data_IF_880659834112
#
_entry.id   IF_880659834112
#
_cell.length_a   1.000
_cell.length_b   1.000
_cell.length_c   1.000
_cell.angle_alpha   90.00
_cell.angle_beta   90.00
_cell.angle_gamma   90.00
#
_symmetry.space_group_name_H-M   'P 1'
#
loop_
_entity.id
_entity.type
_entity.pdbx_description
1 polymer ?
#
# COMPACT_ATOMS: atom_id res chain seq x y z
N UNK A 1 -24.66 0.61 11.71
CA UNK A 1 -23.81 1.49 10.57
C UNK A 1 -24.86 2.12 9.82
N UNK A 2 -25.32 3.18 9.64
CA UNK A 2 -26.23 3.40 8.43
C UNK A 2 -25.32 3.69 6.78
N UNK A 3 -26.42 4.11 6.00
CA UNK A 3 -25.70 3.79 4.72
C UNK A 3 -24.57 5.36 4.55
N UNK A 4 -25.03 6.36 5.21
CA UNK A 4 -24.31 7.55 5.40
C UNK A 4 -23.19 7.34 6.26
N UNK A 5 -23.08 6.70 6.96
CA UNK A 5 -21.83 6.33 8.07
C UNK A 5 -20.78 5.72 6.68
N UNK A 6 -21.61 4.52 6.52
CA UNK A 6 -20.19 3.49 5.68
C UNK A 6 -20.29 4.48 4.27
N UNK A 7 -20.66 5.10 3.50
CA UNK A 7 -19.95 5.94 2.57
C UNK A 7 -19.04 6.77 3.00
N UNK A 8 -19.16 7.85 4.03
CA UNK A 8 -18.09 8.55 4.84
C UNK A 8 -17.05 7.96 5.15
N UNK A 9 -16.75 6.33 5.58
CA UNK A 9 -15.88 5.62 5.94
C UNK A 9 -15.35 5.54 4.74
N UNK A 10 -15.96 4.74 3.63
CA UNK A 10 -15.30 4.97 2.36
C UNK A 10 -15.00 5.90 1.64
N UNK A 11 -15.16 6.91 1.53
CA UNK A 11 -14.29 8.11 1.53
C UNK A 11 -12.98 8.25 2.37
N UNK A 12 -13.13 8.38 3.88
CA UNK A 12 -12.23 7.85 4.87
C UNK A 12 -10.86 7.62 4.22
N UNK A 13 -11.15 6.43 3.76
CA UNK A 13 -10.31 5.12 3.49
C UNK A 13 -9.97 5.68 1.75
N UNK A 14 -10.63 6.06 1.03
CA UNK A 14 -10.06 6.10 -0.66
C UNK A 14 -9.21 7.30 -0.25
N UNK A 15 -9.62 8.72 0.43
CA UNK A 15 -8.86 9.91 0.24
C UNK A 15 -7.45 9.56 1.46
N UNK A 16 -7.81 8.85 2.52
CA UNK A 16 -6.64 7.72 3.35
C UNK A 16 -5.16 7.55 2.35
N UNK A 17 -5.77 6.31 1.47
CA UNK A 17 -5.03 5.76 0.46
C UNK A 17 -4.10 7.38 -0.53
N UNK A 18 -5.33 7.85 -1.38
CA UNK A 18 -4.78 8.82 -2.21
C UNK A 18 -3.64 9.57 -1.93
N UNK A 19 -4.02 9.89 -0.31
CA UNK A 19 -2.73 11.16 0.53
C UNK A 19 -1.49 10.34 0.34
N UNK A 20 -1.34 8.75 0.94
CA UNK A 20 -0.46 7.96 1.12
C UNK A 20 0.43 7.68 0.04
N UNK A 21 -0.53 7.66 -1.38
CA UNK A 21 -0.06 7.63 -2.58
C UNK A 21 0.70 8.56 -2.89
N UNK A 22 0.55 9.75 -2.85
CA UNK A 22 1.07 11.11 -3.14
C UNK A 22 2.00 11.55 -2.69
N UNK A 23 1.88 11.18 -1.05
CA UNK A 23 3.19 11.68 0.08
C UNK A 23 4.74 10.35 -1.10
N UNK A 24 4.02 9.09 -0.73
CA UNK A 24 4.92 7.86 -1.01
C UNK A 24 5.70 8.35 -2.72
N UNK A 25 4.68 8.83 -3.61
CA UNK A 25 5.46 8.92 -4.95
C UNK A 25 6.34 9.99 -4.74
N UNK A 26 5.71 11.24 -4.29
CA UNK A 26 7.00 12.42 -3.99
C UNK A 26 8.16 11.94 -3.09
N UNK A 27 8.14 11.17 -2.16
CA UNK A 27 9.24 11.35 -1.51
C UNK A 27 10.08 10.59 -2.50
N UNK A 28 9.32 9.35 -3.25
CA UNK A 28 10.38 8.36 -4.41
C UNK A 28 11.01 9.47 -5.21
N UNK A 29 10.33 10.19 -6.09
CA UNK A 29 10.79 11.52 -6.93
C UNK A 29 11.49 11.99 -6.80
N UNK A 30 11.94 12.86 -5.30
CA UNK A 30 13.00 13.54 -4.81
C UNK A 30 14.25 12.47 -4.15
N UNK A 31 14.06 11.44 -4.01
CA UNK A 31 15.42 10.32 -4.29
C UNK A 31 15.74 9.69 -5.29
N UNK A 32 14.84 9.74 -6.48
CA UNK A 32 15.37 9.56 -7.53
C UNK A 32 16.19 10.91 -8.75
N UNK A 33 15.95 12.01 -8.06
CA UNK A 33 16.37 13.13 -8.07
C UNK A 33 17.92 13.70 -7.33
N UNK A 34 17.79 12.92 -7.07
CA UNK A 34 19.43 12.92 -5.51
C UNK A 34 19.09 13.58 -4.59
N UNK A 35 17.77 13.43 -3.76
CA UNK A 35 17.55 13.94 -2.81
C UNK A 35 18.18 12.79 -1.95
N UNK A 36 18.48 13.58 -0.25
CA UNK A 36 19.08 12.64 0.37
C UNK A 36 18.48 12.76 2.28
N UNK A 37 17.44 13.16 2.10
CA UNK A 37 16.54 13.64 3.18
C UNK A 37 16.24 11.79 3.25
N UNK A 38 16.54 11.77 4.72
CA UNK A 38 16.07 10.17 5.36
C UNK A 38 17.35 8.84 5.41
N UNK A 39 18.56 9.61 3.94
CA UNK A 39 19.42 8.75 4.25
C UNK A 39 20.76 9.19 4.90
N UNK A 40 20.56 10.54 5.80
CA UNK A 40 21.81 10.12 6.74
C UNK A 40 23.22 9.95 6.43
N UNK A 41 23.76 9.20 6.44
CA UNK A 41 25.47 9.37 6.03
C UNK A 41 25.81 8.03 4.94
N UNK A 42 24.20 7.63 4.74
CA UNK A 42 24.43 6.61 3.81
C UNK A 42 24.96 6.92 2.27
N UNK A 43 26.39 6.21 2.22
CA UNK A 43 26.97 6.65 0.75
C UNK A 43 26.15 6.11 -0.66
N UNK A 44 24.96 5.69 -0.59
CA UNK A 44 24.15 5.42 -1.77
C UNK A 44 22.22 5.27 -0.84
N UNK A 45 21.83 5.92 -2.11
CA UNK A 45 20.45 6.41 -1.84
C UNK A 45 19.92 5.73 -2.63
N UNK A 46 20.68 4.42 -3.03
CA UNK A 46 19.53 3.30 -4.28
C UNK A 46 20.71 2.57 -4.24
N UNK A 47 20.42 1.25 -4.31
CA UNK A 47 21.66 -0.03 -4.75
C UNK A 47 21.69 0.12 -6.42
N UNK A 48 23.25 0.04 -6.50
CA UNK A 48 23.73 -0.03 -7.77
C UNK A 48 22.96 -1.40 -8.65
N UNK A 49 22.36 -0.29 -9.82
CA UNK A 49 21.34 -1.44 -10.59
C UNK A 49 22.31 -1.91 -11.64
N UNK A 50 23.36 -2.59 -11.14
CA UNK A 50 24.01 -3.50 -12.67
C UNK A 50 23.32 -5.14 -12.58
N UNK A 51 22.34 -5.34 -11.94
CA UNK A 51 21.62 -6.70 -12.69
C UNK A 51 20.44 -6.16 -13.21
N UNK A 52 19.98 -7.00 -14.24
CA UNK A 52 18.43 -6.99 -15.08
C UNK A 52 17.76 -7.01 -13.93
N UNK A 53 17.84 -8.36 -12.48
CA UNK A 53 16.92 -8.53 -11.93
C UNK A 53 16.69 -7.00 -11.49
N UNK A 54 17.43 -6.33 -10.82
CA UNK A 54 16.67 -4.71 -10.00
C UNK A 54 16.35 -4.15 -10.88
N UNK A 55 16.58 -4.16 -12.07
CA UNK A 55 16.11 -3.42 -13.21
C UNK A 55 14.42 -3.50 -13.42
N UNK A 56 13.96 -5.09 -13.47
CA UNK A 56 12.90 -5.44 -14.00
C UNK A 56 12.06 -5.59 -12.61
N UNK A 57 12.64 -5.28 -11.07
CA UNK A 57 12.34 -4.65 -9.79
C UNK A 57 11.71 -4.01 -9.91
N UNK A 58 12.39 -2.79 -10.16
CA UNK A 58 12.16 -1.64 -9.98
C UNK A 58 10.83 -1.15 -11.44
N UNK A 59 10.61 -1.97 -12.46
CA UNK A 59 9.79 -1.21 -13.69
C UNK A 59 8.97 -2.23 -12.85
N UNK A 60 8.32 -3.57 -12.37
CA UNK A 60 7.61 -4.03 -11.51
C UNK A 60 6.88 -2.74 -10.76
N UNK A 61 7.52 -1.98 -9.55
CA UNK A 61 7.41 -1.55 -8.70
C UNK A 61 6.25 -0.47 -9.36
N UNK A 62 7.11 0.31 -10.24
CA UNK A 62 6.55 1.36 -10.72
C UNK A 62 4.89 1.01 -11.84
N UNK A 63 5.19 0.31 -12.26
CA UNK A 63 4.31 -0.38 -13.14
C UNK A 63 2.79 -0.81 -11.96
N UNK A 64 3.34 -1.20 -10.57
CA UNK A 64 2.20 -1.40 -10.15
C UNK A 64 1.25 -0.06 -9.07
N UNK A 65 2.62 0.25 -8.99
CA UNK A 65 2.29 1.49 -8.45
C UNK A 65 1.19 2.40 -9.35
N UNK A 66 1.49 2.95 -10.42
CA UNK A 66 0.94 3.48 -12.06
C UNK A 66 -0.36 2.85 -12.01
N UNK A 67 -0.63 1.74 -12.13
CA UNK A 67 -1.79 0.50 -11.94
C UNK A 67 -2.58 1.48 -10.51
N UNK A 68 -2.16 1.27 -9.12
CA UNK A 68 -3.03 1.41 -8.47
C UNK A 68 -3.42 3.01 -8.29
N UNK A 69 -2.28 3.53 -9.00
CA UNK A 69 -2.70 5.57 -8.64
C UNK A 69 -4.05 5.41 -9.79
N UNK A 70 -3.83 5.26 -10.92
CA UNK A 70 -4.83 4.92 -12.05
C UNK A 70 -6.42 4.35 -11.46
N UNK A 71 -6.18 3.11 -10.51
CA UNK A 71 -7.66 2.46 -10.13
C UNK A 71 -7.91 4.07 -8.82
N UNK A 72 -7.28 4.26 -8.04
CA UNK A 72 -7.91 5.07 -6.96
C UNK A 72 -8.28 6.61 -7.48
N UNK A 73 -7.72 6.50 -8.56
CA UNK A 73 -8.37 8.48 -9.58
C UNK A 73 -9.53 7.96 -9.86
N UNK A 74 -9.63 6.93 -11.11
CA UNK A 74 -10.82 6.59 -11.51
C UNK A 74 -12.12 5.79 -10.93
N UNK A 75 -11.83 5.53 -9.56
CA UNK A 75 -12.96 5.42 -8.89
C UNK A 75 -13.34 6.53 -8.41
N UNK A 76 -12.59 7.78 -7.91
CA UNK A 76 -13.16 9.25 -7.75
C UNK A 76 -13.92 10.04 -8.58
N UNK A 77 -13.67 9.20 -10.39
CA UNK A 77 -14.13 10.00 -11.03
C UNK A 77 -15.81 9.98 -10.93
N UNK A 78 -16.53 11.45 -11.76
CA UNK A 78 -17.69 11.07 -11.90
C UNK A 78 -18.17 10.65 -13.12
N UNK A 79 -17.22 10.05 -14.12
CA UNK A 79 -17.40 9.58 -14.97
C UNK A 79 -18.12 7.93 -15.14
N UNK A 80 -19.18 7.46 -16.07
CA UNK A 80 -19.63 6.03 -16.06
C UNK A 80 -19.19 5.27 -15.95
N UNK A 81 -17.61 5.29 -16.13
CA UNK A 81 -17.07 3.79 -16.04
C UNK A 81 -16.56 3.43 -14.80
N UNK A 82 -17.25 2.75 -14.26
CA UNK A 82 -17.05 2.17 -12.65
C UNK A 82 -15.88 1.08 -12.94
N UNK A 83 -15.21 1.03 -12.69
CA UNK A 83 -14.24 -0.08 -12.46
C UNK A 83 -15.10 -1.23 -11.70
N UNK A 84 -14.63 -2.68 -12.57
CA UNK A 84 -15.65 -3.50 -11.55
C UNK A 84 -15.20 -3.90 -10.27
N UNK A 85 -15.86 -4.40 -9.05
CA UNK A 85 -15.75 -4.26 -7.77
C UNK A 85 -14.66 -5.18 -7.53
N UNK A 86 -14.56 -6.19 -8.23
CA UNK A 86 -13.60 -7.45 -8.12
C UNK A 86 -12.42 -7.04 -8.31
N UNK A 87 -11.83 -6.05 -9.13
CA UNK A 87 -11.23 -5.61 -9.62
C UNK A 87 -10.01 -4.98 -8.54
N UNK A 88 -11.09 -3.89 -7.78
CA UNK A 88 -10.50 -2.55 -6.78
C UNK A 88 -9.94 -4.05 -5.70
N UNK A 89 -10.97 -4.72 -4.91
CA UNK A 89 -10.63 -5.46 -4.10
C UNK A 89 -9.69 -6.62 -3.83
N UNK A 90 -8.94 -7.12 -5.38
CA UNK A 90 -8.26 -8.02 -5.57
C UNK A 90 -7.03 -7.15 -5.46
N UNK A 91 -6.89 -5.79 -6.07
CA UNK A 91 -5.71 -4.53 -6.13
C UNK A 91 -5.43 -4.35 -4.54
N UNK A 92 -6.75 -3.99 -3.89
CA UNK A 92 -6.41 -3.94 -2.38
C UNK A 92 -5.74 -4.58 -1.22
N UNK A 93 -6.46 -5.70 -1.88
CA UNK A 93 -5.85 -7.49 -0.78
C UNK A 93 -4.39 -7.25 -1.20
N UNK A 94 -4.21 -6.86 -2.41
CA UNK A 94 -3.01 -7.89 -3.12
C UNK A 94 -1.54 -6.44 -2.54
N UNK A 95 -2.07 -5.08 -2.43
CA UNK A 95 -1.39 -4.36 -1.75
C UNK A 95 -0.97 -4.35 -0.38
N UNK A 96 -2.76 -4.78 0.06
CA UNK A 96 -2.56 -4.81 1.74
C UNK A 96 -1.27 -6.35 2.09
N UNK A 97 -1.53 -6.74 1.52
CA UNK A 97 -0.28 -8.03 1.57
C UNK A 97 1.03 -7.92 1.04
N UNK A 98 1.33 -7.46 0.25
CA UNK A 98 2.88 -6.97 -0.26
C UNK A 98 3.02 -6.09 0.72
N UNK A 99 2.74 -4.75 0.83
CA UNK A 99 3.26 -3.38 1.59
C UNK A 99 3.25 -3.67 3.09
N UNK A 100 2.71 -4.84 3.80
CA UNK A 100 2.76 -5.13 5.06
C UNK A 100 3.71 -6.44 5.21
N UNK A 101 4.13 -7.01 4.30
CA UNK A 101 4.88 -8.22 4.56
C UNK A 101 6.43 -7.20 4.25
N UNK A 102 6.18 -6.37 3.31
CA UNK A 102 7.82 -6.02 2.99
C UNK A 102 8.15 -4.80 4.20
N UNK A 103 7.37 -4.16 4.76
CA UNK A 103 7.35 -3.39 5.80
C UNK A 103 7.67 -3.86 7.17
N UNK A 104 6.98 -5.13 7.63
CA UNK A 104 6.97 -6.04 8.62
C UNK A 104 8.53 -6.84 8.52
N UNK A 105 8.73 -7.31 7.18
CA UNK A 105 10.12 -7.80 7.13
C UNK A 105 11.34 -6.83 6.97
N UNK A 106 11.08 -5.16 6.76
CA UNK A 106 12.34 -4.69 7.16
C UNK A 106 12.45 -4.71 8.68
N UNK A 107 11.20 -4.23 9.18
CA UNK A 107 11.43 -3.90 11.02
C UNK A 107 12.08 -5.05 11.16
N UNK A 108 11.37 -6.16 11.46
CA UNK A 108 12.08 -7.42 11.76
C UNK A 108 13.92 -7.75 11.37
N UNK A 109 14.00 -7.36 9.98
CA UNK A 109 15.56 -7.47 9.90
C UNK A 109 16.06 -6.41 10.49
N UNK A 110 15.82 -5.06 10.69
CA UNK A 110 16.99 -3.78 10.64
C UNK A 110 16.44 -4.25 12.88
N UNK A 111 15.47 -5.04 13.64
CA UNK A 111 15.61 -5.27 14.80
C UNK A 111 16.80 -6.47 14.85
N UNK A 112 16.61 -7.65 14.06
CA UNK A 112 17.79 -8.74 14.48
C UNK A 112 19.13 -8.09 14.40
N UNK A 113 19.06 -7.40 13.37
CA UNK A 113 20.78 -6.84 13.52
C UNK A 113 21.07 -5.95 14.77
N UNK A 114 20.30 -5.10 15.19
CA UNK A 114 20.56 -3.80 16.23
C UNK A 114 20.64 -5.08 17.65
N UNK A 115 19.76 -5.91 17.16
CA UNK A 115 20.21 -6.96 18.47
C UNK A 115 21.16 -7.83 18.43
N UNK A 116 22.17 -7.95 17.52
CA UNK A 116 23.25 -8.91 17.82
C UNK A 116 22.56 -9.88 17.39
N UNK A 117 21.60 -10.33 16.70
CA UNK A 117 20.85 -11.94 16.91
C UNK A 117 21.32 -12.76 15.55
N UNK A 118 21.71 -11.85 14.31
CA UNK A 118 21.76 -12.06 13.11
C UNK A 118 22.61 -10.85 12.42
N UNK A 119 24.07 -11.24 12.15
CA UNK A 119 25.01 -10.02 11.36
C UNK A 119 24.28 -9.79 10.25
N UNK A 120 23.07 -10.84 9.46
CA UNK A 120 22.63 -10.41 7.96
C UNK A 120 21.29 -10.20 7.93
N UNK A 121 20.89 -9.99 9.20
CA UNK A 121 19.59 -9.93 9.46
C UNK A 121 18.07 -10.87 8.92
N UNK A 122 17.43 -11.18 8.28
CA UNK A 122 16.43 -12.38 7.46
C UNK A 122 16.98 -12.16 5.89
N UNK A 123 17.69 -10.95 5.21
CA UNK A 123 17.87 -10.89 4.06
C UNK A 123 19.56 -10.94 3.62
N UNK A 124 20.07 -11.90 4.69
CA UNK A 124 21.55 -12.09 5.01
C UNK A 124 22.93 -10.95 4.48
N UNK A 125 22.09 -10.11 3.79
CA UNK A 125 23.08 -8.57 3.59
C UNK A 125 23.85 -7.61 4.80
N UNK A 126 24.93 -7.31 4.54
CA UNK A 126 25.21 -6.83 5.57
C UNK A 126 24.71 -4.93 5.34
N UNK A 127 25.23 -4.02 6.47
CA UNK A 127 25.22 -2.98 6.35
C UNK A 127 25.57 -2.15 5.19
N UNK A 128 27.32 -2.55 5.01
CA UNK A 128 27.98 -1.94 3.87
C UNK A 128 27.47 -2.32 2.07
N UNK A 129 26.48 -3.55 2.34
CA UNK A 129 26.33 -3.94 1.31
C UNK A 129 24.41 -3.15 1.48
N UNK A 130 23.76 -2.81 1.81
CA UNK A 130 22.23 -2.00 1.52
C UNK A 130 23.04 -0.72 2.10
N UNK A 131 23.74 0.13 2.78
CA UNK A 131 23.83 1.73 2.64
C UNK A 131 25.10 2.24 2.52
N UNK A 132 26.05 1.23 2.03
CA UNK A 132 27.61 1.41 1.29
C UNK A 132 28.51 1.97 2.61
N UNK A 133 27.84 1.76 3.56
CA UNK A 133 28.54 1.96 5.10
C UNK A 133 28.67 1.07 5.93
N UNK A 134 29.51 0.39 6.82
CA UNK A 134 29.67 -0.54 8.10
C UNK A 134 28.83 -0.09 9.02
N UNK A 135 28.98 1.06 9.65
CA UNK A 135 28.38 1.10 10.62
C UNK A 135 27.36 2.77 10.88
N UNK A 136 26.12 2.50 9.90
CA UNK A 136 25.07 3.51 9.52
C UNK A 136 25.25 4.40 10.68
N UNK A 137 25.09 5.92 10.45
CA UNK A 137 24.60 6.79 11.73
C UNK A 137 23.14 6.15 12.39
N UNK A 138 22.66 6.80 13.52
CA UNK A 138 21.39 6.62 14.24
C UNK A 138 20.19 7.23 13.32
N UNK A 139 20.53 8.14 12.22
CA UNK A 139 19.76 8.68 11.99
C UNK A 139 19.35 8.35 10.43
N UNK A 140 20.54 7.36 9.83
CA UNK A 140 19.81 6.70 8.61
C UNK A 140 19.70 5.19 8.84
N UNK A 141 19.22 4.79 10.40
CA UNK A 141 18.86 3.60 10.65
C UNK A 141 17.17 4.37 10.93
N UNK A 142 17.17 5.47 11.79
CA UNK A 142 15.86 5.75 12.10
C UNK A 142 15.04 6.01 10.98
N UNK A 143 15.97 6.82 9.94
CA UNK A 143 14.72 6.67 8.44
C UNK A 143 14.53 5.56 7.89
N UNK A 144 15.57 4.43 7.68
CA UNK A 144 14.96 3.04 7.38
C UNK A 144 13.58 2.69 8.07
N UNK A 145 13.75 2.76 9.36
CA UNK A 145 12.77 2.25 10.44
C UNK A 145 11.13 3.04 9.89
N UNK A 146 11.22 4.84 9.33
CA UNK A 146 10.41 5.02 8.99
C UNK A 146 9.62 5.02 7.88
N UNK A 147 10.67 4.69 6.96
CA UNK A 147 10.29 3.72 5.71
C UNK A 147 9.61 2.80 5.37
N UNK A 148 9.73 1.83 6.24
CA UNK A 148 9.33 0.69 6.73
C UNK A 148 7.70 0.70 7.27
N UNK A 149 7.91 1.45 8.47
CA UNK A 149 6.48 2.09 8.70
C UNK A 149 5.73 2.60 7.81
N UNK A 150 6.32 3.44 7.25
CA UNK A 150 5.30 3.78 5.67
C UNK A 150 5.07 2.83 5.48
N UNK A 151 5.31 1.56 4.96
CA UNK A 151 5.20 0.49 3.90
C UNK A 151 3.36 -0.04 4.95
N UNK A 152 4.14 -0.16 5.95
CA UNK A 152 2.98 -1.03 6.95
C UNK A 152 1.95 0.01 6.93
N UNK A 153 2.35 1.28 7.31
CA UNK A 153 0.59 2.56 7.12
C UNK A 153 0.01 2.23 6.01
N UNK A 154 0.61 1.96 4.68
CA UNK A 154 0.03 2.41 3.40
C UNK A 154 -0.91 0.58 3.17
N UNK A 155 -0.20 -0.71 3.56
CA UNK A 155 -0.80 -1.62 3.56
C UNK A 155 -1.71 -1.79 4.63
N UNK A 156 -2.13 -1.01 5.74
CA UNK A 156 -3.33 -0.93 6.56
C UNK A 156 -4.23 0.24 5.58
N UNK A 157 -4.02 0.96 5.48
CA UNK A 157 -5.07 2.17 4.56
C UNK A 157 -5.44 1.16 3.46
N UNK A 158 -5.17 0.21 2.50
CA UNK A 158 -5.36 -0.78 1.81
C UNK A 158 -6.34 -1.82 2.09
N UNK A 159 -5.56 -2.25 3.25
CA UNK A 159 -7.06 -3.40 4.04
C UNK A 159 -8.31 -2.40 4.54
N UNK A 160 -8.50 -1.69 4.76
CA UNK A 160 -9.49 -0.66 5.29
C UNK A 160 -10.33 -0.57 4.31
N UNK A 161 -9.52 -0.44 3.03
CA UNK A 161 -10.52 0.33 2.12
C UNK A 161 -10.74 -1.35 1.21
N UNK A 162 -10.21 -2.15 1.29
CA UNK A 162 -10.62 -3.71 1.38
C UNK A 162 -11.70 -3.93 1.89
N UNK A 163 -11.64 -3.85 3.52
CA UNK A 163 -12.72 -4.38 4.44
C UNK A 163 -13.76 -3.50 4.25
N UNK A 164 -13.51 -2.49 3.49
CA UNK A 164 -15.00 -1.45 3.53
C UNK A 164 -15.17 -1.84 2.05
N UNK A 165 -15.08 -2.52 1.00
CA UNK A 165 -15.54 -2.93 -0.25
C UNK A 165 -16.14 -4.42 -0.06
N UNK A 166 -15.57 -5.19 0.51
CA UNK A 166 -16.26 -6.16 0.76
C UNK A 166 -17.30 -6.30 1.85
N UNK A 167 -17.17 -5.42 2.91
CA UNK A 167 -18.69 -5.25 3.37
C UNK A 167 -20.01 -4.73 2.69
N UNK A 168 -19.68 -4.08 1.77
CA UNK A 168 -20.65 -3.86 0.68
C UNK A 168 -20.67 -4.44 -0.28
N UNK A 169 -19.85 -5.59 -0.89
CA UNK A 169 -20.54 -6.70 -1.87
C UNK A 169 -21.40 -7.86 -1.04
N UNK A 170 -21.34 -8.22 0.47
CA UNK A 170 -21.96 -9.37 0.90
C UNK A 170 -23.13 -9.25 1.22
N UNK A 171 -23.84 -7.42 1.23
CA UNK A 171 -25.19 -7.69 1.34
C UNK A 171 -26.27 -7.68 0.46
N UNK A 172 -27.33 -9.01 0.72
CA UNK A 172 -28.10 -8.78 -0.25
C UNK A 172 -29.06 -8.16 -0.64
N UNK A 173 -29.23 -7.60 -1.97
CA UNK A 173 -29.92 -6.81 -2.10
C UNK A 173 -31.56 -7.28 -1.96
N UNK A 174 -32.11 -6.80 -1.01
CA UNK A 174 -33.41 -7.10 -0.17
C UNK A 174 -34.49 -6.64 -1.63
N UNK A 175 -34.49 -7.22 -2.75
CA UNK A 175 -35.26 -7.27 -3.38
C UNK A 175 -35.97 -8.67 -4.22
N UNK A 176 -36.25 -9.02 -3.03
CA UNK A 176 -37.81 -10.16 -3.72
C UNK A 176 -38.61 -10.21 -2.20
N UNK A 177 -39.22 -9.00 -2.66
CA UNK A 177 -40.73 -9.38 -2.26
C UNK A 177 -41.79 -9.55 -3.24
N UNK A 178 -42.04 -10.46 -3.08
CA UNK A 178 -42.82 -10.77 -4.55
C UNK A 178 -44.35 -10.07 -3.63
N UNK A 179 -44.88 -9.11 -3.96
CA UNK A 179 -45.76 -8.42 -4.21
C UNK A 179 -46.88 -9.11 -4.25
N UNK A 180 -47.06 -10.17 -3.41
CA UNK A 180 -48.56 -10.79 -3.90
C UNK A 180 -49.95 -10.36 -3.43
N UNK A 181 -50.11 -9.23 -4.30
CA UNK A 181 -51.26 -8.09 -4.78
C UNK A 181 -51.94 -8.61 -6.17
N UNK A 182 -52.65 -9.76 -6.38
CA UNK A 182 -53.90 -10.19 -6.73
C UNK A 182 -54.22 -11.61 -6.34
N UNK A 183 -56.04 -10.61 -6.12
CA UNK A 183 -56.53 -12.03 -5.92
C UNK A 183 -58.05 -10.95 -5.10
N UNK A 184 -58.30 -9.41 -5.60
CA UNK A 184 -59.46 -9.01 -5.38
C UNK A 184 -60.61 -9.21 -6.52
N UNK A 185 -61.47 -10.39 -6.47
CA UNK A 185 -62.18 -10.36 -7.20
C UNK A 185 -63.69 -10.06 -6.56
N UNK A 186 -64.65 -8.49 -7.08
CA UNK A 186 -65.47 -8.11 -6.37
C UNK A 186 -66.44 -9.04 -7.69
N UNK A 187 -67.78 -8.80 -7.08
CA UNK A 187 -68.82 -7.57 -6.53
C UNK A 187 -69.77 -8.81 -5.28
#
# INVERSE_FOLDING_TARGET
MTQGQRQRWNLRATIGVLAWMVLFAGVHVYWELGGTLGFGDAEKTTPEVDSIATVAFTVAILLAFSAGLGLVILSMSPCRHKLPLWVMTGYSATATVVLCARGVSGLVDTWLREAGLADGGVSGLTYQQIYGVADPSMATLGASHLMDINFVAGGILFGLLFITRERMRTKPTRHEQPTSHAESATP
#
